data_IF_844963692434
#
_entry.id   IF_844963692434
#
_cell.length_a   1.000
_cell.length_b   1.000
_cell.length_c   1.000
_cell.angle_alpha   90.00
_cell.angle_beta   90.00
_cell.angle_gamma   90.00
#
_symmetry.space_group_name_H-M   'P 1'
#
loop_
_entity.id
_entity.type
_entity.pdbx_description
1 polymer ?
#
# COMPACT_ATOMS: atom_id res chain seq x y z
N UNK A 1 -17.77 -6.22 -5.09
CA UNK A 1 -18.32 -6.12 -3.88
C UNK A 1 -19.84 -6.78 -3.77
N UNK A 2 -20.77 -5.85 -3.83
CA UNK A 2 -21.94 -6.08 -3.88
C UNK A 2 -22.35 -8.01 -4.30
N UNK A 3 -21.08 -8.54 -5.26
CA UNK A 3 -21.67 -9.89 -5.56
C UNK A 3 -21.04 -10.85 -4.35
N UNK A 4 -19.96 -10.49 -4.00
CA UNK A 4 -19.22 -10.87 -2.89
C UNK A 4 -19.69 -11.19 -1.43
N UNK A 5 -20.28 -10.34 -0.99
CA UNK A 5 -21.17 -9.80 0.10
C UNK A 5 -22.50 -11.20 -0.10
N UNK A 6 -23.07 -11.20 -1.29
CA UNK A 6 -24.36 -12.12 -1.68
C UNK A 6 -23.62 -14.05 -1.03
N UNK A 7 -22.51 -13.83 -1.58
CA UNK A 7 -22.07 -15.42 -1.66
C UNK A 7 -22.35 -16.40 0.45
N UNK A 8 -22.97 -17.38 0.45
CA UNK A 8 -22.76 -17.61 1.84
C UNK A 8 -21.95 -17.82 2.87
N UNK A 9 -20.92 -18.57 2.19
CA UNK A 9 -19.37 -17.92 2.71
C UNK A 9 -18.73 -16.78 2.68
N UNK A 10 -18.77 -16.13 3.24
CA UNK A 10 -18.12 -14.32 3.54
C UNK A 10 -16.45 -14.52 3.79
N UNK A 11 -15.69 -13.46 2.89
CA UNK A 11 -14.29 -14.02 3.27
C UNK A 11 -13.84 -12.79 4.41
N UNK A 12 -13.38 -13.59 5.26
CA UNK A 12 -12.32 -12.97 5.96
C UNK A 12 -12.50 -11.31 6.32
N UNK A 13 -11.88 -11.39 5.13
CA UNK A 13 -11.11 -10.26 4.74
C UNK A 13 -11.46 -9.64 3.39
N UNK A 14 -11.56 -8.18 3.05
CA UNK A 14 -11.79 -7.50 1.85
C UNK A 14 -11.03 -6.54 1.19
N UNK A 15 -10.20 -6.69 0.56
CA UNK A 15 -9.16 -5.86 -0.15
C UNK A 15 -10.20 -4.94 -0.96
N UNK A 16 -9.91 -3.74 -1.37
CA UNK A 16 -10.95 -3.31 -2.12
C UNK A 16 -9.34 -1.71 -2.93
N UNK A 17 -9.72 -1.66 -3.94
CA UNK A 17 -9.39 -0.51 -4.84
C UNK A 17 -10.41 0.32 -4.91
N UNK A 18 -10.24 1.46 -4.17
CA UNK A 18 -11.23 2.70 -4.44
C UNK A 18 -10.70 4.40 -5.08
N UNK A 19 -11.39 4.44 -5.91
CA UNK A 19 -11.24 5.84 -6.95
C UNK A 19 -11.37 6.71 -5.93
N UNK A 20 -10.56 8.27 -6.11
CA UNK A 20 -11.27 9.14 -5.28
C UNK A 20 -12.71 9.90 -5.39
N UNK A 21 -14.09 9.21 -6.89
CA UNK A 21 -14.95 9.69 -7.00
C UNK A 21 -15.53 8.99 -6.32
N UNK A 22 -15.17 7.89 -6.02
CA UNK A 22 -16.17 6.62 -5.14
C UNK A 22 -15.92 7.30 -3.54
N UNK A 23 -14.79 7.54 -3.07
CA UNK A 23 -14.39 7.80 -1.97
C UNK A 23 -15.23 9.49 -1.41
N UNK A 24 -15.78 10.55 -2.57
CA UNK A 24 -16.31 11.23 -2.64
C UNK A 24 -17.45 10.90 -1.98
N UNK A 25 -18.50 10.06 -2.67
CA UNK A 25 -20.13 9.93 -2.13
C UNK A 25 -20.02 8.54 -0.49
N UNK A 26 -18.75 8.74 -0.29
CA UNK A 26 -18.34 7.38 1.14
C UNK A 26 -18.43 8.34 2.49
N UNK A 27 -19.74 8.32 3.51
CA UNK A 27 -19.83 9.14 4.19
C UNK A 27 -19.88 8.11 5.48
N UNK A 28 -20.58 7.16 5.22
CA UNK A 28 -20.39 5.98 6.72
C UNK A 28 -19.32 4.92 6.34
N UNK A 29 -18.52 4.98 5.07
CA UNK A 29 -17.28 4.33 5.08
C UNK A 29 -16.43 3.82 5.76
N UNK A 30 -16.21 2.94 6.20
CA UNK A 30 -14.99 2.41 7.77
C UNK A 30 -13.91 1.66 6.82
N UNK A 31 -12.86 1.25 7.30
CA UNK A 31 -11.83 0.78 6.89
C UNK A 31 -10.91 0.79 7.87
N UNK A 32 -10.44 -0.82 7.92
CA UNK A 32 -9.39 -0.88 9.40
C UNK A 32 -7.93 -0.60 9.11
N UNK A 33 -7.59 -0.76 7.27
CA UNK A 33 -6.85 -0.69 6.81
C UNK A 33 -6.71 0.04 5.63
N UNK A 34 -6.55 1.75 5.99
CA UNK A 34 -6.08 2.44 4.59
C UNK A 34 -4.80 2.68 4.20
N UNK A 35 -4.48 2.13 2.78
CA UNK A 35 -3.35 2.16 2.06
C UNK A 35 -3.36 3.50 0.87
N UNK A 36 -2.21 4.18 1.32
CA UNK A 36 -2.54 5.11 -0.09
C UNK A 36 -0.72 5.36 -0.31
N UNK A 37 -0.25 4.72 -1.60
CA UNK A 37 1.17 4.66 -2.13
C UNK A 37 1.20 5.73 -2.67
N UNK A 38 0.50 6.97 -3.29
CA UNK A 38 1.12 7.98 -3.61
C UNK A 38 -0.33 8.73 -3.99
N UNK A 39 -0.03 10.11 -4.31
CA UNK A 39 -0.98 11.36 -4.40
C UNK A 39 -0.63 11.83 -6.18
N UNK A 40 -0.59 12.03 -7.07
CA UNK A 40 -0.12 12.72 -7.85
C UNK A 40 -1.15 13.00 -8.78
N UNK A 41 -0.89 14.06 -9.48
CA UNK A 41 -2.02 14.68 -10.66
C UNK A 41 -2.82 14.06 -11.56
N UNK A 42 -3.76 13.57 -11.34
CA UNK A 42 -4.81 12.70 -12.14
C UNK A 42 -6.33 13.21 -11.98
N UNK A 43 -6.95 12.97 -13.07
CA UNK A 43 -8.34 13.49 -13.45
C UNK A 43 -8.63 15.09 -12.64
N UNK A 44 -7.46 15.75 -13.05
CA UNK A 44 -8.34 17.45 -12.40
C UNK A 44 -8.99 17.73 -12.34
N UNK A 45 -9.54 17.48 -14.01
CA UNK A 45 -11.06 18.03 -14.42
C UNK A 45 -12.18 17.73 -14.07
N UNK A 46 -12.01 16.94 -12.69
CA UNK A 46 -13.41 16.78 -11.86
C UNK A 46 -13.12 17.67 -10.87
N UNK A 47 -11.88 17.69 -10.42
CA UNK A 47 -11.41 18.77 -9.11
C UNK A 47 -11.56 19.78 -9.50
N UNK A 48 -12.13 20.66 -10.27
CA UNK A 48 -11.97 22.03 -10.99
C UNK A 48 -10.04 22.87 -11.13
N UNK A 49 -9.02 21.42 -11.77
CA UNK A 49 -8.19 21.34 -11.69
C UNK A 49 -7.73 22.12 -10.72
N UNK A 50 -7.74 21.85 -9.19
CA UNK A 50 -7.49 21.63 -8.32
C UNK A 50 -6.75 20.67 -7.48
N UNK A 51 -5.26 20.77 -7.46
CA UNK A 51 -4.67 19.13 -7.03
C UNK A 51 -5.11 18.95 -5.31
N UNK A 52 -5.35 19.62 -4.86
CA UNK A 52 -5.46 19.59 -3.25
C UNK A 52 -7.26 19.80 -3.04
N UNK A 53 -7.98 19.76 -4.01
CA UNK A 53 -9.16 18.76 -3.73
C UNK A 53 -9.35 17.37 -4.06
N UNK A 54 -8.41 17.11 -5.19
CA UNK A 54 -8.36 15.81 -5.65
C UNK A 54 -7.50 15.28 -4.53
N UNK A 55 -6.40 15.70 -4.02
CA UNK A 55 -5.57 14.94 -2.69
C UNK A 55 -6.80 14.25 -1.65
N UNK A 56 -7.65 15.87 -1.04
CA UNK A 56 -8.73 15.59 -0.34
C UNK A 56 -9.53 14.64 -0.10
N UNK A 57 -9.84 14.52 -1.37
CA UNK A 57 -10.99 13.61 -1.72
C UNK A 57 -10.56 11.90 -1.56
N UNK A 58 -9.50 11.73 -1.92
CA UNK A 58 -8.09 10.43 -1.69
C UNK A 58 -8.33 10.47 -0.20
N UNK A 59 -7.63 11.13 0.55
CA UNK A 59 -8.19 11.18 2.18
C UNK A 59 -9.29 10.92 2.50
N UNK A 60 -10.21 11.03 2.36
CA UNK A 60 -11.62 10.39 2.64
C UNK A 60 -11.40 9.28 3.08
N UNK A 61 -10.60 8.49 2.73
CA UNK A 61 -10.27 6.77 3.50
C UNK A 61 -11.04 6.64 4.66
N UNK A 62 -9.96 8.14 5.16
CA UNK A 62 -9.52 8.04 6.69
C UNK A 62 -10.58 8.37 7.70
N UNK A 63 -11.54 9.31 6.71
CA UNK A 63 -12.79 10.16 7.68
C UNK A 63 -13.48 9.40 9.08
N UNK A 64 -13.30 7.67 9.29
CA UNK A 64 -14.13 7.12 10.13
C UNK A 64 -13.30 6.54 10.35
N UNK A 65 -11.61 6.44 10.71
CA UNK A 65 -11.06 5.20 11.47
C UNK A 65 -10.75 5.96 12.69
N UNK A 66 -10.28 4.56 13.58
CA UNK A 66 -10.09 5.02 15.27
C UNK A 66 -8.77 4.55 15.14
N UNK A 67 -8.60 4.74 16.47
CA UNK A 67 -7.21 3.94 17.39
C UNK A 67 -7.08 2.47 16.67
N UNK A 68 -7.89 1.66 16.45
CA UNK A 68 -7.88 0.24 16.39
C UNK A 68 -7.80 0.07 14.84
N UNK A 69 -7.74 1.32 13.88
CA UNK A 69 -7.18 1.54 12.59
C UNK A 69 -5.92 1.50 12.36
N UNK A 70 -5.55 0.93 11.00
CA UNK A 70 -3.87 1.07 10.60
C UNK A 70 -4.56 2.41 8.92
N UNK A 71 -3.14 3.29 9.23
CA UNK A 71 -2.65 4.17 7.63
C UNK A 71 -1.37 3.93 6.85
N UNK A 72 -1.58 3.20 6.54
CA UNK A 72 -0.28 2.39 5.68
C UNK A 72 -0.30 3.62 4.14
N UNK A 73 1.30 4.51 4.18
CA UNK A 73 1.39 5.40 3.41
C UNK A 73 2.71 5.23 2.81
N UNK A 74 3.37 5.96 1.73
CA UNK A 74 4.76 6.52 1.33
C UNK A 74 5.44 7.67 1.63
N UNK A 75 6.21 7.31 3.00
CA UNK A 75 6.69 8.54 3.85
C UNK A 75 7.26 9.66 3.20
N UNK A 76 7.56 9.27 1.48
CA UNK A 76 8.24 10.24 0.93
C UNK A 76 7.16 10.34 -0.24
N UNK A 77 6.07 10.38 -0.29
CA UNK A 77 5.29 11.41 -0.54
C UNK A 77 5.08 12.87 -0.29
N UNK A 78 5.26 13.95 -1.02
CA UNK A 78 5.60 14.84 -0.14
C UNK A 78 4.05 15.78 0.18
N UNK A 79 2.82 15.36 -0.62
CA UNK A 79 1.82 15.64 0.20
C UNK A 79 1.04 14.94 1.23
N UNK A 80 1.33 13.44 1.44
CA UNK A 80 1.00 12.48 2.23
C UNK A 80 1.97 12.93 3.66
N UNK A 81 3.24 13.43 3.31
CA UNK A 81 3.87 13.95 4.41
C UNK A 81 3.74 14.93 5.04
N UNK A 82 3.03 15.95 4.85
CA UNK A 82 2.70 16.96 4.46
C UNK A 82 1.06 16.91 5.64
N UNK A 83 0.47 16.42 4.79
CA UNK A 83 -0.85 16.13 5.40
C UNK A 83 -1.23 15.35 6.84
N UNK A 84 -0.39 14.16 6.58
CA UNK A 84 0.26 13.24 8.18
C UNK A 84 1.00 14.43 9.43
N UNK A 85 1.56 15.42 9.28
CA UNK A 85 2.58 16.47 9.48
C UNK A 85 1.29 17.31 10.44
N UNK A 86 0.59 17.99 9.76
CA UNK A 86 -0.35 19.22 9.64
C UNK A 86 -1.59 18.32 10.42
N UNK A 87 -1.81 16.79 10.69
CA UNK A 87 -3.03 16.95 11.14
C UNK A 87 -2.84 15.60 12.44
N UNK A 88 -1.44 15.74 13.34
CA UNK A 88 -1.05 15.33 14.34
C UNK A 88 -1.93 15.64 15.51
N UNK A 89 -1.90 15.29 16.83
CA UNK A 89 -2.28 13.66 16.63
C UNK A 89 -3.26 12.62 15.85
N UNK A 90 -3.34 12.34 14.77
CA UNK A 90 -4.03 11.02 14.46
C UNK A 90 -4.52 10.22 15.19
N UNK A 91 -5.79 9.60 15.19
CA UNK A 91 -5.98 8.72 16.22
C UNK A 91 -5.49 7.12 15.71
N UNK A 92 -5.71 6.85 14.44
CA UNK A 92 -5.44 5.23 13.68
C UNK A 92 -4.04 5.28 14.01
N UNK A 93 -3.58 4.34 13.75
CA UNK A 93 -1.61 3.74 13.88
C UNK A 93 -1.42 4.29 12.62
N UNK A 94 0.37 5.36 12.36
CA UNK A 94 0.19 5.47 11.44
C UNK A 94 1.33 4.70 11.06
N UNK A 95 1.60 3.98 9.87
CA UNK A 95 2.43 2.91 9.66
C UNK A 95 3.14 3.27 8.59
N UNK A 96 4.43 4.33 8.23
CA UNK A 96 4.73 4.98 7.03
C UNK A 96 5.78 4.16 6.58
N UNK A 97 6.00 3.92 5.28
CA UNK A 97 6.78 3.06 4.50
C UNK A 97 7.94 4.23 3.57
N UNK A 98 9.36 3.82 3.96
CA UNK A 98 10.31 4.03 3.06
C UNK A 98 11.57 3.54 2.32
N UNK A 99 11.84 3.96 0.98
CA UNK A 99 13.42 3.26 0.11
C UNK A 99 14.49 3.17 0.39
N UNK A 100 14.45 4.18 1.60
CA UNK A 100 15.60 3.94 2.65
C UNK A 100 15.44 4.09 3.84
N UNK A 101 16.95 3.58 4.63
CA UNK A 101 16.33 3.68 5.95
C UNK A 101 16.18 4.98 6.74
N UNK A 102 15.25 4.60 7.54
CA UNK A 102 14.34 5.52 8.31
C UNK A 102 13.92 5.61 9.19
N UNK A 103 14.65 5.86 10.66
CA UNK A 103 14.31 6.17 11.80
C UNK A 103 12.64 6.04 12.23
N UNK A 104 11.79 5.12 12.61
CA UNK A 104 10.47 5.73 13.32
C UNK A 104 9.50 4.90 11.72
N UNK A 105 10.41 4.75 10.73
CA UNK A 105 9.59 3.83 9.54
C UNK A 105 8.90 2.73 10.01
N UNK A 106 7.59 2.00 9.61
CA UNK A 106 6.98 1.11 10.16
C UNK A 106 7.38 -0.52 8.69
N UNK A 107 8.13 0.18 7.71
CA UNK A 107 8.84 -0.40 6.56
C UNK A 107 9.59 0.43 5.80
N UNK A 108 11.32 -0.04 6.24
CA UNK A 108 12.32 0.51 5.35
C UNK A 108 12.71 -0.42 4.64
N UNK A 109 14.13 -0.18 3.68
CA UNK A 109 14.97 -0.66 2.84
C UNK A 109 16.22 -0.17 3.96
N UNK A 110 16.77 -1.06 3.98
CA UNK A 110 18.34 -1.14 4.53
C UNK A 110 19.25 -0.67 3.22
N UNK A 111 20.79 -0.35 4.09
CA UNK A 111 21.82 -0.07 3.06
C UNK A 111 22.38 -1.50 2.26
N UNK A 112 21.96 -2.64 3.20
CA UNK A 112 22.59 -3.87 2.50
C UNK A 112 21.68 -4.94 1.58
N UNK A 113 20.47 -4.05 1.33
CA UNK A 113 18.90 -4.46 0.00
C UNK A 113 18.55 -5.45 1.24
N UNK A 114 18.03 -5.16 2.25
CA UNK A 114 16.86 -5.78 2.69
C UNK A 114 15.60 -5.12 2.53
N UNK A 115 14.56 -5.53 2.33
CA UNK A 115 13.38 -4.88 3.05
C UNK A 115 12.95 -5.16 4.57
N UNK A 116 13.30 -4.45 5.69
CA UNK A 116 12.54 -4.01 7.23
C UNK A 116 11.46 -4.02 7.42
N UNK A 117 10.82 -4.95 8.31
CA UNK A 117 9.09 -4.55 8.73
C UNK A 117 9.35 -4.19 9.94
N UNK A 118 8.95 -3.35 10.54
CA UNK A 118 8.89 -2.93 12.11
C UNK A 118 7.65 -3.26 12.83
N UNK A 119 7.41 -4.28 13.07
CA UNK A 119 5.55 -4.81 13.85
C UNK A 119 5.72 -5.05 14.65
N UNK A 120 4.76 -4.50 15.82
CA UNK A 120 5.00 -4.86 17.42
C UNK A 120 6.39 -5.29 18.17
N UNK A 121 7.02 -4.24 17.80
CA UNK A 121 8.65 -4.81 18.54
C UNK A 121 9.34 -5.90 18.00
N UNK A 122 8.62 -6.21 16.71
CA UNK A 122 9.72 -7.46 15.94
C UNK A 122 10.20 -6.63 14.73
N UNK A 123 11.51 -7.39 14.01
CA UNK A 123 11.70 -6.97 12.84
C UNK A 123 11.98 -8.07 11.72
N UNK A 124 10.88 -7.98 11.14
CA UNK A 124 10.65 -8.38 9.91
C UNK A 124 11.72 -8.66 8.45
N UNK A 125 12.46 -9.03 7.98
CA UNK A 125 13.98 -9.09 7.03
C UNK A 125 13.47 -9.45 6.13
N UNK A 126 13.45 -9.04 5.10
CA UNK A 126 13.20 -10.09 3.64
C UNK A 126 14.17 -9.68 2.31
N UNK A 127 15.02 -10.51 2.34
CA UNK A 127 16.07 -9.88 0.61
C UNK A 127 15.19 -9.05 -0.26
N UNK A 128 15.94 -7.79 -1.01
CA UNK A 128 15.30 -7.65 -2.24
C UNK A 128 14.75 -8.31 -3.42
N UNK A 129 16.06 -8.87 -3.58
CA UNK A 129 16.83 -9.70 -4.41
C UNK A 129 16.05 -10.89 -4.61
N UNK A 130 15.48 -11.08 -3.74
CA UNK A 130 14.20 -12.79 -3.64
C UNK A 130 12.71 -12.34 -4.13
N UNK A 131 12.44 -11.02 -3.96
CA UNK A 131 10.86 -10.73 -4.33
C UNK A 131 10.86 -10.89 -5.75
N UNK A 132 9.82 -11.77 -6.19
CA UNK A 132 8.86 -12.70 -6.55
C UNK A 132 9.17 -11.10 -8.22
N UNK A 133 8.73 -9.99 -8.11
CA UNK A 133 8.91 -8.90 -8.91
C UNK A 133 9.65 -7.72 -8.31
N UNK A 134 10.89 -7.01 -9.32
CA UNK A 134 11.67 -6.58 -8.60
C UNK A 134 11.52 -5.13 -9.36
N UNK A 135 11.98 -3.85 -8.84
CA UNK A 135 12.33 -2.60 -9.36
C UNK A 135 11.17 -1.98 -8.06
N UNK A 136 11.53 -0.62 -8.23
CA UNK A 136 11.17 0.32 -7.34
C UNK A 136 9.92 0.03 -6.80
N UNK A 137 8.99 0.58 -7.32
CA UNK A 137 7.66 0.34 -7.76
C UNK A 137 6.79 -1.22 -6.56
N UNK A 138 7.49 -1.97 -7.05
CA UNK A 138 7.41 -3.23 -6.55
C UNK A 138 7.75 -3.71 -5.32
N UNK A 139 8.88 -2.41 -4.82
CA UNK A 139 9.70 -3.05 -3.19
C UNK A 139 8.38 -2.16 -2.36
N UNK A 140 7.96 -0.77 -2.95
CA UNK A 140 6.99 -0.14 -2.28
C UNK A 140 5.76 -1.32 -2.57
N UNK A 141 5.36 -1.60 -3.17
CA UNK A 141 3.78 -2.25 -3.23
C UNK A 141 4.26 -3.58 -2.19
N UNK A 142 5.37 -4.22 -2.06
CA UNK A 142 5.69 -4.82 -1.12
C UNK A 142 5.58 -5.25 0.31
N UNK A 143 5.93 -3.50 0.32
CA UNK A 143 6.11 -3.13 2.03
C UNK A 143 4.82 -2.91 2.25
N UNK A 144 4.11 -2.19 1.13
CA UNK A 144 2.88 -1.83 1.86
C UNK A 144 1.63 -2.73 1.90
N UNK A 145 1.88 -3.75 1.07
CA UNK A 145 1.31 -4.67 1.29
C UNK A 145 1.61 -5.93 2.23
N UNK A 146 3.32 -6.25 2.35
CA UNK A 146 3.79 -6.58 3.87
C UNK A 146 3.08 -6.34 4.98
N UNK A 147 3.02 -4.97 5.34
CA UNK A 147 2.39 -3.83 6.49
C UNK A 147 0.55 -4.27 6.90
N UNK A 148 0.21 -4.58 5.71
CA UNK A 148 -1.34 -4.86 5.63
C UNK A 148 -1.28 -6.04 5.94
N UNK A 149 -0.46 -7.27 5.44
CA UNK A 149 -0.50 -8.64 5.75
C UNK A 149 -0.50 -8.26 7.09
N UNK A 150 0.44 -8.12 7.96
CA UNK A 150 0.99 -8.39 9.52
C UNK A 150 -0.04 -7.86 10.27
N UNK A 151 -0.58 -6.68 9.82
CA UNK A 151 -1.45 -5.99 10.41
C UNK A 151 -2.92 -6.49 10.73
N UNK A 152 -3.18 -7.77 10.10
CA UNK A 152 -4.20 -8.42 10.26
C UNK A 152 -3.66 -10.26 10.49
N UNK A 153 -2.50 -10.21 11.44
CA UNK A 153 -2.08 -11.49 11.79
C UNK A 153 -1.42 -12.43 10.88
N UNK A 154 -1.58 -12.08 9.79
CA UNK A 154 -0.77 -12.69 8.95
C UNK A 154 0.74 -13.41 9.23
N UNK A 155 1.46 -14.92 9.05
CA UNK A 155 1.79 -15.33 10.06
C UNK A 155 3.68 -15.16 8.43
N UNK A 156 4.83 -15.32 9.26
CA UNK A 156 6.15 -14.63 8.71
C UNK A 156 5.93 -15.44 7.75
N UNK A 157 5.60 -16.81 7.77
CA UNK A 157 6.06 -17.78 6.81
C UNK A 157 5.29 -18.00 5.29
N UNK A 158 4.18 -17.21 5.94
CA UNK A 158 2.79 -17.21 4.91
C UNK A 158 3.26 -15.99 4.81
N UNK A 159 4.14 -15.02 5.15
CA UNK A 159 3.96 -13.58 3.97
C UNK A 159 5.82 -13.94 3.12
N UNK A 160 6.99 -14.57 3.73
CA UNK A 160 7.76 -14.59 3.22
C UNK A 160 7.48 -15.96 1.47
N UNK A 161 6.33 -16.52 2.05
CA UNK A 161 5.95 -17.20 0.59
C UNK A 161 5.19 -16.57 0.03
N UNK A 162 4.56 -15.85 0.25
CA UNK A 162 3.79 -15.14 -0.37
C UNK A 162 4.64 -13.85 -1.53
N UNK A 163 5.72 -13.43 -0.78
CA UNK A 163 6.78 -12.11 -1.64
C UNK A 163 7.64 -13.02 -2.71
N UNK A 164 7.51 -14.62 -2.50
CA UNK A 164 8.68 -15.15 -3.27
C UNK A 164 7.95 -15.95 -4.57
N UNK A 165 6.91 -15.99 -3.75
CA UNK A 165 5.83 -16.56 -4.96
C UNK A 165 4.55 -15.85 -5.67
N UNK A 166 4.75 -14.67 -5.67
CA UNK A 166 3.63 -13.81 -6.37
C UNK A 166 3.73 -13.92 -8.14
N UNK A 167 2.84 -14.14 -8.49
CA UNK A 167 3.09 -14.18 -9.87
C UNK A 167 1.82 -12.91 -10.44
N UNK A 168 2.74 -12.28 -11.10
CA UNK A 168 2.04 -10.96 -11.92
C UNK A 168 0.55 -10.79 -12.34
N UNK A 169 -0.17 -10.30 -12.61
CA UNK A 169 -1.29 -10.37 -13.35
C UNK A 169 -0.87 -10.09 -14.60
N UNK A 170 -1.39 -10.77 -15.70
CA UNK A 170 -1.23 -10.87 -17.02
C UNK A 170 -1.29 -9.33 -17.68
N UNK A 171 0.03 -8.50 -18.52
CA UNK A 171 0.18 -7.71 -19.18
C UNK A 171 0.49 -6.26 -18.26
N UNK A 172 1.53 -6.95 -16.78
CA UNK A 172 2.11 -6.44 -16.10
C UNK A 172 3.29 -6.12 -16.24
N UNK A 173 4.32 -5.88 -16.56
CA UNK A 173 6.03 -6.01 -16.93
C UNK A 173 6.12 -7.90 -16.91
N UNK A 174 5.11 -8.59 -17.67
CA UNK A 174 5.21 -10.24 -18.62
C UNK A 174 5.97 -10.27 -18.80
N UNK A 175 7.04 -11.35 -18.55
CA UNK A 175 7.95 -11.37 -19.33
C UNK A 175 7.51 -12.37 -21.04
N UNK A 176 7.62 -12.25 -21.89
CA UNK A 176 7.15 -12.61 -23.36
C UNK A 176 7.85 -14.03 -23.81
N UNK A 177 8.74 -12.77 -24.07
CA UNK A 177 9.90 -14.12 -24.63
C UNK A 177 11.46 -13.21 -24.56
N UNK A 178 12.51 -14.07 -24.22
CA UNK A 178 13.94 -13.71 -24.66
C UNK A 178 14.33 -14.36 -26.30
N UNK A 179 14.48 -13.68 -27.02
CA UNK A 179 14.71 -13.83 -28.48
C UNK A 179 16.28 -12.97 -28.79
N UNK A 180 17.34 -14.03 -28.70
CA UNK A 180 18.92 -13.20 -29.34
C UNK A 180 19.38 -12.44 -28.43
N UNK A 181 18.73 -12.62 -26.75
CA UNK A 181 19.54 -12.72 -25.76
C UNK A 181 18.76 -10.71 -25.30
N UNK A 182 17.68 -10.02 -26.18
CA UNK A 182 16.58 -9.55 -26.09
C UNK A 182 15.72 -10.19 -25.12
N UNK A 183 15.31 -9.42 -23.78
CA UNK A 183 13.97 -9.47 -23.43
C UNK A 183 12.95 -8.69 -24.23
N UNK A 184 11.79 -9.16 -23.76
CA UNK A 184 10.53 -8.73 -24.23
C UNK A 184 9.70 -8.96 -23.30
N UNK A 185 9.15 -7.68 -22.77
CA UNK A 185 8.46 -7.40 -21.94
C UNK A 185 7.27 -6.84 -22.03
N UNK A 186 5.92 -7.12 -21.80
CA UNK A 186 4.62 -6.62 -21.86
C UNK A 186 4.59 -5.66 -20.59
#
# INVERSE_FOLDING_TARGET
LARQVMLEEQPEYYVVELSSFQLDDMYDFHVHIALIMNITPDHLDRYHYNFEEYAMAKMRILQNQTYEDAFIYWGEDEFLAKYVLAHQPMEQRLLPFHTYPQVGAAADKSDDGLMRLHFENKTFEYPISELALQGPHNLQNAMAASLAALSVGISEDALRKALHDFVNVPHRLEKIAVIDGVRYIN
#
